data_IF_379327008788
#
_entry.id   IF_379327008788
#
_cell.length_a   1.000
_cell.length_b   1.000
_cell.length_c   1.000
_cell.angle_alpha   90.00
_cell.angle_beta   90.00
_cell.angle_gamma   90.00
#
_symmetry.space_group_name_H-M   'P 1'
#
loop_
_entity.id
_entity.type
_entity.pdbx_description
1 polymer ?
#
# COMPACT_ATOMS: atom_id res chain seq x y z
N UNK A 1 -16.31 -9.39 -20.33
CA UNK A 1 -16.05 -8.36 -19.31
C UNK A 1 -15.13 -8.54 -18.34
N UNK A 2 -14.15 -7.85 -18.18
CA UNK A 2 -12.53 -8.57 -17.76
C UNK A 2 -12.14 -7.21 -16.91
N UNK A 3 -12.08 -7.20 -15.89
CA UNK A 3 -11.18 -6.35 -14.86
C UNK A 3 -9.53 -6.88 -15.12
N UNK A 4 -8.65 -6.11 -15.97
CA UNK A 4 -7.30 -6.52 -16.06
C UNK A 4 -6.71 -5.89 -14.87
N UNK A 5 -6.17 -6.08 -14.20
CA UNK A 5 -5.53 -5.94 -13.00
C UNK A 5 -3.66 -5.72 -13.27
N UNK A 6 -2.91 -4.83 -13.58
CA UNK A 6 -1.41 -4.70 -14.19
C UNK A 6 -1.20 -5.32 -12.22
N UNK A 7 -0.01 -6.35 -13.14
CA UNK A 7 0.72 -7.21 -11.86
C UNK A 7 1.90 -6.14 -11.12
N UNK A 8 2.55 -5.03 -11.51
CA UNK A 8 2.64 -4.50 -11.28
C UNK A 8 2.67 -3.14 -10.27
N UNK A 9 1.27 -2.80 -10.53
CA UNK A 9 0.26 -2.45 -9.92
C UNK A 9 0.67 -2.03 -7.92
N UNK A 10 0.58 -0.75 -8.02
CA UNK A 10 0.78 -0.87 -6.17
C UNK A 10 2.12 -0.31 -5.72
N UNK A 11 1.83 -0.59 -4.43
CA UNK A 11 3.62 0.21 -3.77
C UNK A 11 4.88 -0.75 -4.69
N UNK A 12 5.95 0.16 -4.97
CA UNK A 12 7.31 -0.14 -4.94
C UNK A 12 7.58 -0.72 -4.03
N UNK A 13 9.52 -1.43 -4.19
CA UNK A 13 10.16 -1.54 -2.90
C UNK A 13 10.21 -0.06 -2.07
N UNK A 14 10.97 0.62 -3.03
CA UNK A 14 11.28 1.71 -2.24
C UNK A 14 10.14 2.72 -1.61
N UNK A 15 8.96 2.64 -1.62
CA UNK A 15 7.66 3.26 -1.05
C UNK A 15 7.39 2.15 0.05
N UNK A 16 7.05 1.01 -0.19
CA UNK A 16 6.66 -0.07 0.92
C UNK A 16 8.08 0.44 2.18
N UNK A 17 8.97 -0.12 1.60
CA UNK A 17 10.27 0.09 2.24
C UNK A 17 9.73 1.50 3.47
N UNK A 18 9.57 2.59 2.83
CA UNK A 18 9.64 4.25 3.41
C UNK A 18 8.05 4.18 4.36
N UNK A 19 7.47 3.57 4.16
CA UNK A 19 5.79 3.41 4.35
C UNK A 19 5.73 2.33 5.97
N UNK A 20 6.79 1.18 5.29
CA UNK A 20 6.40 0.27 6.69
C UNK A 20 7.46 0.62 7.99
N UNK A 21 8.60 0.97 7.46
CA UNK A 21 9.90 1.73 8.30
C UNK A 21 9.24 3.10 9.21
N UNK A 22 8.11 3.83 9.02
CA UNK A 22 7.21 4.84 9.09
C UNK A 22 6.06 4.40 9.86
N UNK A 23 5.49 3.18 9.71
CA UNK A 23 4.88 2.53 10.69
C UNK A 23 5.32 1.94 11.82
N UNK A 24 6.02 1.87 11.53
CA UNK A 24 7.15 0.71 12.73
C UNK A 24 7.74 1.88 13.74
N UNK A 25 8.30 2.69 13.24
CA UNK A 25 8.35 3.75 13.89
C UNK A 25 6.99 4.70 14.92
N UNK A 26 6.41 4.97 14.18
CA UNK A 26 5.28 5.73 14.71
C UNK A 26 4.62 4.69 15.88
N UNK A 27 4.43 3.48 15.48
CA UNK A 27 3.71 2.68 16.42
C UNK A 27 4.63 2.01 17.76
N UNK A 28 6.19 2.76 18.07
CA UNK A 28 6.78 2.74 18.96
C UNK A 28 7.16 3.78 19.24
N UNK A 29 6.97 4.90 18.95
CA UNK A 29 7.19 6.21 19.28
C UNK A 29 7.08 6.65 20.80
N UNK A 30 6.01 6.20 21.62
CA UNK A 30 5.99 6.27 23.08
C UNK A 30 5.10 8.32 22.93
N UNK A 31 5.77 8.72 23.87
CA UNK A 31 5.54 10.32 23.37
C UNK A 31 6.27 10.95 22.47
N UNK A 32 7.46 10.66 21.80
CA UNK A 32 7.78 11.01 20.90
C UNK A 32 7.28 11.56 19.52
N UNK A 33 7.62 12.96 19.28
CA UNK A 33 6.93 13.79 17.74
C UNK A 33 7.75 13.13 16.65
N UNK A 34 6.72 12.73 15.52
CA UNK A 34 7.46 12.14 14.71
C UNK A 34 6.64 12.98 13.42
N UNK A 35 7.99 13.45 12.61
CA UNK A 35 7.65 14.27 11.18
C UNK A 35 8.32 13.61 10.24
N UNK A 36 7.86 14.00 8.55
CA UNK A 36 8.34 13.44 7.57
C UNK A 36 8.86 14.62 7.27
N UNK A 37 10.29 15.08 6.57
CA UNK A 37 10.39 16.33 5.55
C UNK A 37 9.76 16.39 4.29
N UNK A 38 8.98 17.24 4.51
CA UNK A 38 7.67 16.85 3.22
C UNK A 38 6.82 15.50 3.37
N UNK A 39 5.88 15.68 2.28
CA UNK A 39 4.99 14.46 2.00
C UNK A 39 5.88 12.89 2.10
N UNK A 40 5.65 11.87 3.07
CA UNK A 40 7.15 10.51 2.74
C UNK A 40 6.70 9.93 1.34
N UNK A 41 5.61 10.17 0.81
CA UNK A 41 5.58 9.90 -1.08
C UNK A 41 4.33 10.75 -1.19
N UNK A 42 4.16 11.04 -2.91
CA UNK A 42 3.21 11.16 -3.56
C UNK A 42 1.95 10.45 -3.16
N UNK A 43 1.20 10.35 -2.18
CA UNK A 43 -0.36 9.57 -2.06
C UNK A 43 -1.39 10.48 -0.94
N UNK A 44 -2.13 10.60 -1.20
CA UNK A 44 -2.18 12.29 -0.24
C UNK A 44 -3.17 11.32 0.29
N UNK A 45 -3.94 10.06 -0.08
CA UNK A 45 -4.69 9.15 1.18
C UNK A 45 -3.66 8.01 2.34
N UNK A 46 -2.61 8.37 1.77
CA UNK A 46 -1.33 7.65 2.55
C UNK A 46 -1.29 8.24 3.24
N UNK A 47 -0.25 9.66 2.74
CA UNK A 47 -0.39 10.96 4.15
C UNK A 47 -1.56 10.91 4.97
N UNK A 48 -2.48 10.94 4.95
CA UNK A 48 -3.68 11.02 5.74
C UNK A 48 -3.41 9.70 6.95
N UNK A 49 -3.34 8.42 6.50
CA UNK A 49 -3.05 7.34 6.96
C UNK A 49 -1.85 7.82 8.03
N UNK A 50 -0.86 8.76 7.86
CA UNK A 50 0.08 8.80 8.67
C UNK A 50 -0.23 9.69 9.63
N UNK A 51 -0.83 10.35 9.04
CA UNK A 51 -1.38 11.48 10.03
C UNK A 51 -2.19 11.08 11.49
N UNK A 52 -3.05 10.59 10.97
CA UNK A 52 -3.88 9.78 12.07
C UNK A 52 -2.98 9.20 12.89
N UNK A 53 -1.79 8.13 12.59
CA UNK A 53 -1.02 7.72 13.23
C UNK A 53 0.30 8.99 14.01
N UNK A 54 -0.06 10.43 14.24
CA UNK A 54 0.62 11.42 14.42
C UNK A 54 2.14 11.43 13.65
N UNK A 55 1.86 11.19 12.72
CA UNK A 55 2.93 11.36 12.05
C UNK A 55 2.91 12.85 10.84
N UNK A 56 3.82 14.01 11.08
CA UNK A 56 3.09 14.96 10.73
C UNK A 56 4.37 15.35 9.69
N UNK A 57 3.98 15.58 8.05
CA UNK A 57 4.61 16.08 7.32
C UNK A 57 4.84 18.02 7.74
N UNK A 58 5.99 18.10 7.39
CA UNK A 58 6.77 19.46 7.77
C UNK A 58 7.02 20.13 6.03
N UNK A 59 6.97 21.39 5.61
CA UNK A 59 8.24 21.78 4.76
C UNK A 59 9.28 22.33 5.31
N UNK A 60 9.40 22.85 5.92
CA UNK A 60 10.47 23.32 6.69
C UNK A 60 10.98 22.92 8.41
N UNK A 61 12.26 22.54 8.25
CA UNK A 61 13.09 22.31 10.07
C UNK A 61 12.11 23.22 10.75
N UNK A 62 12.03 24.49 10.45
CA UNK A 62 11.61 25.63 11.75
C UNK A 62 10.53 25.72 12.32
N UNK A 63 9.53 24.81 11.59
CA UNK A 63 8.06 24.46 12.08
C UNK A 63 8.64 23.36 13.08
N UNK A 64 9.44 22.87 13.72
CA UNK A 64 9.25 22.11 14.67
C UNK A 64 10.14 22.90 16.22
N UNK A 65 9.69 23.64 16.68
CA UNK A 65 9.79 23.93 17.82
C UNK A 65 10.66 23.65 18.97
N UNK A 66 11.91 24.50 19.30
CA UNK A 66 13.42 24.31 19.65
C UNK A 66 12.53 23.79 21.31
N UNK A 67 11.72 23.63 21.91
CA UNK A 67 11.35 23.41 22.87
C UNK A 67 10.72 22.20 22.99
N UNK A 68 10.09 21.33 21.86
CA UNK A 68 9.57 20.11 21.50
C UNK A 68 10.67 19.20 22.07
N UNK A 69 10.57 18.28 23.09
CA UNK A 69 11.42 17.08 23.60
C UNK A 69 10.94 16.43 22.99
N UNK A 70 12.05 15.82 22.57
CA UNK A 70 12.36 14.25 21.46
C UNK A 70 11.15 14.40 20.28
N UNK A 71 12.19 15.01 19.77
CA UNK A 71 11.41 14.41 18.14
C UNK A 71 12.57 14.31 16.70
N UNK A 72 11.62 13.45 15.98
CA UNK A 72 12.45 12.72 14.79
C UNK A 72 11.91 13.00 13.83
N UNK A 73 12.55 13.48 12.90
CA UNK A 73 12.54 13.81 10.97
C UNK A 73 12.38 12.63 10.51
N UNK A 74 11.88 12.09 9.37
CA UNK A 74 12.10 11.26 8.29
C UNK A 74 12.29 11.80 7.10
N UNK A 75 13.49 11.66 6.45
CA UNK A 75 13.71 12.08 5.18
C UNK A 75 12.70 11.08 4.35
N UNK A 76 11.87 11.13 3.59
CA UNK A 76 11.56 11.55 2.11
C UNK A 76 11.77 10.24 1.33
N UNK A 77 10.80 9.12 0.73
CA UNK A 77 11.72 8.79 0.04
C UNK A 77 12.34 9.25 -1.44
N UNK A 78 12.44 10.21 -1.87
CA UNK A 78 12.74 11.29 -2.83
C UNK A 78 13.62 11.43 -2.42
N UNK A 79 14.21 11.33 -1.42
CA UNK A 79 15.58 12.19 -0.56
C UNK A 79 15.65 13.67 -0.22
N UNK A 80 16.59 14.34 0.08
CA UNK A 80 16.43 15.77 0.08
C UNK A 80 18.16 15.96 0.19
N UNK A 81 18.33 16.83 -0.15
CA UNK A 81 19.58 17.92 -0.70
C UNK A 81 21.14 17.82 0.61
N UNK A 82 22.06 17.90 -0.07
CA UNK A 82 22.87 17.49 1.43
C UNK A 82 23.01 18.89 2.49
N UNK A 83 22.22 20.17 1.43
CA UNK A 83 22.33 21.26 2.69
C UNK A 83 20.92 21.18 3.19
N UNK A 84 19.74 20.82 3.21
CA UNK A 84 18.91 20.67 3.79
C UNK A 84 19.14 19.73 5.07
N UNK A 85 19.66 18.74 4.89
CA UNK A 85 20.43 17.11 5.54
C UNK A 85 20.83 18.23 6.68
N UNK A 86 21.88 19.00 6.35
CA UNK A 86 22.64 19.89 7.29
C UNK A 86 22.04 20.70 8.39
N UNK A 87 21.16 21.79 7.42
CA UNK A 87 19.72 22.54 8.13
C UNK A 87 19.41 21.38 9.55
N UNK A 88 19.05 20.55 9.02
CA UNK A 88 18.43 19.56 10.28
C UNK A 88 18.94 18.71 11.16
N UNK A 89 20.61 18.68 10.95
CA UNK A 89 21.29 18.26 11.78
C UNK A 89 21.58 19.39 12.98
N UNK A 90 21.90 20.90 12.76
CA UNK A 90 22.14 22.19 13.17
C UNK A 90 21.42 21.94 14.30
N UNK A 91 19.98 21.42 14.26
CA UNK A 91 19.18 21.12 15.05
C UNK A 91 19.09 20.59 16.24
N UNK A 92 19.82 19.45 15.83
CA UNK A 92 20.45 18.27 16.64
C UNK A 92 19.15 17.50 16.90
N UNK A 93 17.90 17.12 15.83
CA UNK A 93 16.38 16.70 15.20
C UNK A 93 17.40 15.18 14.92
N UNK A 94 16.73 13.70 15.82
CA UNK A 94 17.14 12.60 15.49
C UNK A 94 16.81 12.50 13.97
N UNK A 95 17.28 11.98 12.84
CA UNK A 95 17.16 11.80 11.83
C UNK A 95 17.02 10.10 11.13
N UNK A 96 15.94 9.92 10.43
CA UNK A 96 16.18 8.78 9.84
C UNK A 96 15.62 8.94 8.29
N UNK A 97 16.44 8.11 7.66
CA UNK A 97 16.39 8.02 6.40
C UNK A 97 16.09 7.07 5.34
N UNK A 98 14.37 7.62 5.00
CA UNK A 98 13.92 6.68 4.35
C UNK A 98 14.17 7.21 3.46
N UNK A 99 14.84 7.62 2.35
CA UNK A 99 15.37 7.47 1.26
C UNK A 99 15.33 6.27 0.46
N UNK A 100 14.54 6.27 -1.27
CA UNK A 100 14.63 5.05 -1.84
C UNK A 100 16.42 4.86 -2.15
N UNK A 101 16.83 3.32 -1.71
CA UNK A 101 18.38 3.09 -2.43
C UNK A 101 18.68 3.37 -4.05
N UNK A 102 17.25 3.25 -4.77
CA UNK A 102 17.65 3.88 -5.78
C UNK A 102 17.91 5.04 -6.32
N UNK A 103 17.21 5.87 -5.84
CA UNK A 103 17.31 7.40 -5.33
C UNK A 103 18.77 8.00 -4.74
N UNK A 104 19.42 6.96 -3.76
CA UNK A 104 20.74 6.83 -3.12
C UNK A 104 21.80 6.78 -3.67
N UNK A 105 21.77 5.53 -4.83
CA UNK A 105 22.58 5.35 -6.02
C UNK A 105 22.46 6.66 -7.06
N UNK A 106 21.95 7.58 -7.66
CA UNK A 106 22.05 8.36 -8.02
C UNK A 106 22.53 9.53 -7.48
N UNK A 107 22.25 9.75 -6.40
CA UNK A 107 22.88 10.57 -5.50
C UNK A 107 24.84 10.52 -5.50
N UNK A 108 24.42 9.13 -5.48
CA UNK A 108 25.86 8.36 -5.40
C UNK A 108 26.79 9.09 -6.65
N UNK A 109 26.32 8.30 -7.67
CA UNK A 109 26.64 8.94 -9.12
C UNK A 109 26.95 10.29 -9.51
N UNK A 110 26.12 11.34 -9.30
CA UNK A 110 25.99 12.76 -9.01
C UNK A 110 27.46 13.01 -8.71
N UNK A 111 27.40 12.70 -7.56
CA UNK A 111 29.06 13.17 -6.17
C UNK A 111 30.21 12.44 -7.20
N UNK A 112 30.33 11.20 -7.49
CA UNK A 112 31.46 10.49 -7.95
C UNK A 112 31.79 11.63 -8.86
N UNK A 113 30.56 11.68 -10.08
CA UNK A 113 30.93 12.42 -11.64
C UNK A 113 31.31 13.84 -11.34
N UNK A 114 30.99 14.30 -10.22
CA UNK A 114 31.05 15.70 -9.88
C UNK A 114 32.77 16.17 -9.35
N UNK A 115 33.04 15.06 -8.78
CA UNK A 115 34.48 14.61 -8.14
C UNK A 115 35.85 14.48 -9.05
N UNK A 116 34.89 14.17 -10.21
CA UNK A 116 36.13 14.20 -11.80
C UNK A 116 35.87 15.66 -12.48
N UNK A 117 35.28 16.47 -11.98
CA UNK A 117 35.08 17.62 -12.73
C UNK A 117 34.13 18.33 -13.60
N UNK A 118 32.90 16.59 -13.80
CA UNK A 118 32.59 16.81 -14.61
C UNK A 118 30.99 17.63 -14.41
N UNK A 119 30.39 18.43 -15.78
CA UNK A 119 28.94 18.99 -15.25
C UNK A 119 27.61 17.99 -15.63
N UNK A 120 26.66 17.55 -14.57
CA UNK A 120 25.98 16.77 -14.53
C UNK A 120 24.83 17.16 -15.28
N UNK A 121 24.23 16.92 -16.22
CA UNK A 121 22.91 16.58 -16.50
C UNK A 121 21.77 16.07 -15.87
N UNK A 122 20.55 16.27 -15.59
CA UNK A 122 19.72 15.98 -14.50
C UNK A 122 18.76 15.71 -15.90
N UNK A 123 17.93 14.60 -16.15
CA UNK A 123 16.56 14.56 -17.12
C UNK A 123 15.36 14.61 -15.93
N UNK A 124 14.92 15.15 -15.56
CA UNK A 124 13.44 15.14 -15.17
C UNK A 124 13.18 16.04 -15.09
N UNK A 125 11.72 16.40 -14.37
CA UNK A 125 10.95 17.59 -14.08
C UNK A 125 11.45 18.33 -12.77
N UNK A 126 11.64 20.02 -13.10
CA UNK A 126 12.53 20.66 -11.97
C UNK A 126 11.76 21.09 -11.15
N UNK A 127 10.46 21.03 -11.00
CA UNK A 127 9.75 21.26 -9.36
C UNK A 127 9.67 20.11 -8.37
N UNK A 128 9.87 19.08 -8.98
CA UNK A 128 10.22 17.71 -8.37
C UNK A 128 11.49 17.51 -7.01
N UNK A 129 10.66 17.08 -5.86
CA UNK A 129 11.50 16.46 -4.93
C UNK A 129 12.81 16.03 -5.01
N UNK A 130 12.72 15.12 -5.86
CA UNK A 130 13.93 13.79 -6.21
C UNK A 130 14.72 14.88 -7.33
N UNK A 131 14.29 15.29 -8.14
CA UNK A 131 15.01 16.22 -8.92
C UNK A 131 16.24 17.30 -8.24
N UNK A 132 15.41 18.42 -7.40
CA UNK A 132 15.80 19.00 -6.47
C UNK A 132 17.46 18.43 -5.16
N UNK A 133 16.40 17.26 -4.62
CA UNK A 133 17.36 16.71 -3.94
C UNK A 133 18.81 16.16 -4.37
N UNK A 134 18.60 15.59 -5.99
CA UNK A 134 19.59 15.45 -6.92
C UNK A 134 20.76 16.28 -7.04
N UNK A 135 20.27 17.85 -7.80
CA UNK A 135 20.73 18.53 -8.18
C UNK A 135 21.80 19.49 -6.90
N UNK A 136 21.37 19.00 -5.13
CA UNK A 136 22.35 19.39 -4.29
C UNK A 136 23.64 18.92 -4.49
N UNK A 137 23.43 17.40 -4.78
CA UNK A 137 24.27 16.54 -4.77
C UNK A 137 25.62 17.11 -5.90
N UNK A 138 24.97 18.00 -6.65
CA UNK A 138 26.22 18.45 -7.97
C UNK A 138 26.75 19.24 -7.85
N UNK A 139 26.14 20.16 -6.37
CA UNK A 139 27.53 21.34 -5.54
C UNK A 139 27.77 22.27 -6.58
N UNK A 140 26.23 22.87 -7.28
CA UNK A 140 26.41 23.84 -8.19
C UNK A 140 27.08 23.57 -10.24
N UNK A 141 27.18 21.91 -9.92
CA UNK A 141 27.44 21.75 -10.99
C UNK A 141 26.52 20.96 -12.21
N UNK A 142 25.27 20.84 -11.62
CA UNK A 142 24.20 20.11 -12.10
C UNK A 142 23.03 21.37 -12.96
N UNK A 143 22.55 20.67 -13.76
CA UNK A 143 21.88 21.20 -14.95
C UNK A 143 20.33 20.55 -14.99
N UNK A 144 19.29 20.58 -14.55
CA UNK A 144 18.62 20.19 -14.85
C UNK A 144 17.42 20.52 -16.58
N UNK A 145 16.57 19.08 -16.94
CA UNK A 145 16.68 18.89 -18.52
C UNK A 145 15.45 18.93 -18.30
N UNK A 146 14.03 19.38 -18.87
CA UNK A 146 13.16 19.43 -19.06
C UNK A 146 12.45 18.21 -20.02
N UNK A 147 13.02 18.65 -21.34
CA UNK A 147 12.72 18.59 -22.87
C UNK A 147 14.22 18.74 -23.50
N UNK A 148 13.68 18.18 -24.53
CA UNK A 148 14.69 18.19 -25.67
C UNK A 148 14.97 19.52 -26.12
N UNK A 149 14.14 20.59 -26.28
CA UNK A 149 14.17 21.48 -26.92
C UNK A 149 15.08 22.82 -25.58
N UNK A 150 15.48 22.24 -24.68
CA UNK A 150 16.43 22.94 -23.64
C UNK A 150 17.89 22.56 -24.04
N UNK A 151 18.21 21.68 -24.87
CA UNK A 151 19.42 21.17 -25.19
C UNK A 151 20.07 22.41 -25.93
N UNK A 152 19.43 22.82 -26.45
CA UNK A 152 19.64 24.05 -27.77
C UNK A 152 20.15 25.11 -26.74
N UNK A 153 19.88 25.52 -25.67
CA UNK A 153 20.09 26.47 -24.94
C UNK A 153 21.17 26.52 -23.61
N UNK A 154 21.69 25.06 -23.75
CA UNK A 154 22.78 24.65 -23.21
C UNK A 154 24.35 25.27 -23.30
N UNK A 155 25.25 25.94 -22.44
CA UNK A 155 26.50 26.34 -22.30
C UNK A 155 27.24 25.46 -23.01
N UNK A 156 28.95 25.75 -23.69
CA UNK A 156 29.31 24.95 -23.67
C UNK A 156 29.82 24.21 -22.43
N UNK A 157 29.77 22.76 -22.53
CA UNK A 157 30.21 22.05 -21.17
C UNK A 157 30.98 21.68 -21.63
N UNK A 158 32.35 21.35 -20.48
CA UNK A 158 33.43 20.40 -20.68
C UNK A 158 32.84 18.56 -20.38
N UNK A 159 33.55 18.24 -19.42
CA UNK A 159 33.24 16.96 -19.49
C UNK A 159 31.65 16.69 -19.03
N UNK A 160 30.61 16.11 -19.80
CA UNK A 160 29.51 16.00 -19.73
C UNK A 160 28.77 14.34 -18.92
N UNK A 161 28.64 14.65 -17.71
CA UNK A 161 27.60 12.96 -17.23
C UNK A 161 26.19 12.98 -17.35
N UNK A 162 25.31 12.64 -18.21
CA UNK A 162 23.71 12.37 -17.76
C UNK A 162 23.34 11.59 -16.72
N UNK A 163 22.31 11.81 -16.18
CA UNK A 163 21.36 10.80 -14.99
C UNK A 163 20.20 11.42 -15.44
N UNK A 164 18.86 10.49 -15.33
CA UNK A 164 17.43 10.51 -15.17
C UNK A 164 16.98 10.33 -13.70
N UNK A 165 16.08 11.34 -13.72
CA UNK A 165 14.90 10.94 -12.17
C UNK A 165 14.75 9.91 -12.64
N UNK A 166 14.47 8.69 -11.15
CA UNK A 166 14.12 7.22 -10.84
C UNK A 166 12.65 7.12 -11.78
N UNK A 167 11.74 8.05 -11.70
CA UNK A 167 10.52 7.51 -12.23
C UNK A 167 10.20 8.07 -14.12
N UNK A 168 10.98 8.60 -14.61
CA UNK A 168 11.08 9.50 -15.91
C UNK A 168 10.99 8.56 -16.58
N UNK A 169 10.00 8.96 -17.88
CA UNK A 169 9.37 7.72 -19.00
C UNK A 169 11.11 7.83 -19.86
N UNK A 170 10.85 6.42 -20.32
CA UNK A 170 12.06 5.82 -20.94
C UNK A 170 12.17 6.19 -22.36
N UNK A 171 11.17 6.82 -22.96
CA UNK A 171 11.03 6.88 -24.53
C UNK A 171 11.43 8.58 -24.63
N UNK A 172 10.92 9.41 -23.76
CA UNK A 172 11.45 10.78 -23.59
C UNK A 172 13.42 10.49 -23.00
N UNK A 173 13.12 9.76 -22.18
CA UNK A 173 14.60 9.67 -21.79
C UNK A 173 15.74 9.48 -23.10
N UNK A 174 15.27 8.43 -23.48
CA UNK A 174 16.34 8.04 -24.79
C UNK A 174 16.66 9.26 -25.78
N UNK A 175 14.95 9.65 -26.21
CA UNK A 175 15.09 10.89 -27.11
C UNK A 175 16.24 12.29 -26.69
N UNK A 176 16.03 12.19 -25.26
CA UNK A 176 16.33 13.95 -24.83
C UNK A 176 18.43 13.49 -24.49
N UNK A 177 18.61 12.32 -24.36
CA UNK A 177 20.04 11.75 -24.49
C UNK A 177 20.74 11.34 -25.78
N UNK A 178 19.79 11.32 -26.97
CA UNK A 178 20.56 11.88 -28.43
C UNK A 178 20.76 12.93 -28.69
N UNK A 179 20.06 13.62 -28.22
CA UNK A 179 20.27 15.15 -28.67
C UNK A 179 21.49 15.71 -27.85
N UNK A 180 21.33 15.12 -26.61
CA UNK A 180 22.34 15.81 -25.56
C UNK A 180 23.67 14.92 -26.37
N UNK A 181 24.05 14.04 -26.65
CA UNK A 181 25.06 13.30 -27.20
C UNK A 181 25.59 13.86 -28.77
N UNK A 182 24.61 14.43 -29.86
CA UNK A 182 24.63 14.98 -30.91
C UNK A 182 25.43 16.26 -30.66
N UNK A 183 25.17 16.93 -29.57
CA UNK A 183 25.85 18.38 -28.72
C UNK A 183 27.22 18.40 -28.21
N UNK A 184 26.97 17.50 -27.17
CA UNK A 184 28.11 16.66 -26.43
C UNK A 184 28.82 15.21 -26.44
N UNK A 185 29.54 14.87 -27.60
CA UNK A 185 29.67 13.60 -27.91
C UNK A 185 30.78 12.67 -27.09
N UNK A 186 31.21 13.16 -25.92
CA UNK A 186 31.59 12.47 -25.26
C UNK A 186 31.10 12.07 -23.72
N UNK A 187 29.75 12.56 -23.92
CA UNK A 187 28.68 12.65 -22.83
C UNK A 187 28.59 11.32 -22.05
N UNK A 188 29.27 10.45 -20.78
CA UNK A 188 28.50 9.96 -20.28
C UNK A 188 27.50 9.63 -19.45
N UNK A 189 26.51 8.60 -19.61
CA UNK A 189 25.16 8.44 -19.75
C UNK A 189 24.95 6.94 -18.33
N UNK A 190 24.21 7.94 -17.46
CA UNK A 190 23.65 6.64 -17.04
C UNK A 190 21.84 6.64 -16.35
N UNK A 191 21.48 5.20 -17.02
CA UNK A 191 20.10 5.40 -17.29
C UNK A 191 20.00 5.08 -15.26
N UNK A 192 19.30 5.83 -14.72
CA UNK A 192 19.28 5.53 -13.55
C UNK A 192 17.58 6.16 -13.49
N UNK A 193 16.60 5.59 -14.73
CA UNK A 193 15.63 5.11 -14.32
C UNK A 193 15.75 3.63 -13.84
N UNK A 194 14.23 3.86 -12.80
CA UNK A 194 14.31 2.73 -11.39
C UNK A 194 13.51 0.96 -12.32
N UNK A 195 13.74 0.19 -12.16
CA UNK A 195 13.27 -1.19 -12.71
C UNK A 195 11.54 -1.19 -12.41
N UNK A 196 11.74 -1.16 -11.37
CA UNK A 196 10.27 -0.41 -11.11
C UNK A 196 9.12 0.33 -12.04
N UNK A 197 9.77 1.16 -12.27
CA UNK A 197 9.54 2.38 -13.75
C UNK A 197 9.18 2.01 -14.56
N UNK A 198 10.18 1.25 -15.27
CA UNK A 198 10.58 0.74 -16.70
C UNK A 198 8.99 -0.30 -17.00
N UNK A 199 9.32 -1.54 -15.58
CA UNK A 199 7.91 -2.51 -16.17
C UNK A 199 6.67 -2.32 -15.07
N UNK A 200 6.57 -0.80 -15.46
CA UNK A 200 5.15 -0.65 -15.01
C UNK A 200 4.37 0.28 -16.37
N UNK A 201 5.40 1.01 -16.68
CA UNK A 201 4.95 1.43 -18.16
C UNK A 201 5.28 0.81 -19.47
N UNK A 202 5.92 -0.31 -19.58
CA UNK A 202 6.00 -1.35 -20.07
C UNK A 202 4.62 -2.69 -19.95
N UNK A 203 4.41 -2.66 -18.89
CA UNK A 203 2.99 -3.06 -18.12
C UNK A 203 1.86 -2.02 -18.93
N UNK A 204 1.74 -1.12 -18.81
CA UNK A 204 0.75 -0.54 -19.00
C UNK A 204 0.66 -0.29 -20.57
N UNK A 205 1.67 -0.14 -21.47
CA UNK A 205 1.62 -0.31 -22.94
C UNK A 205 1.39 -1.86 -23.34
N UNK A 206 1.64 -2.99 -22.35
CA UNK A 206 0.63 -4.43 -23.04
C UNK A 206 -0.75 -3.88 -22.69
N UNK A 207 -1.01 -3.65 -21.57
CA UNK A 207 -2.48 -3.84 -20.98
C UNK A 207 -3.08 -3.11 -21.83
N UNK A 208 -3.26 -1.98 -22.49
CA UNK A 208 -3.58 -1.01 -23.07
C UNK A 208 -3.95 -1.52 -24.56
N UNK A 209 -3.20 -2.46 -25.34
CA UNK A 209 -3.38 -3.62 -26.36
C UNK A 209 -4.42 -4.28 -25.96
N UNK A 210 -4.85 -4.70 -24.88
CA UNK A 210 -5.67 -5.78 -24.45
C UNK A 210 -6.80 -5.13 -23.92
N UNK A 211 -7.31 -3.96 -23.94
CA UNK A 211 -8.26 -3.04 -23.26
C UNK A 211 -8.67 -2.27 -23.89
N UNK A 212 -9.97 -1.99 -23.85
CA UNK A 212 -11.28 -0.76 -24.20
C UNK A 212 -10.89 0.56 -23.50
N UNK A 213 -10.82 0.98 -22.05
CA UNK A 213 -10.31 1.68 -21.33
C UNK A 213 -9.62 1.23 -20.05
N UNK A 214 -8.40 1.99 -19.64
CA UNK A 214 -7.78 2.39 -18.52
C UNK A 214 -7.89 2.91 -17.17
N UNK A 215 -7.99 2.68 -16.43
CA UNK A 215 -7.88 3.38 -15.26
C UNK A 215 -6.67 3.21 -14.31
N UNK A 216 -6.21 4.61 -14.13
CA UNK A 216 -5.03 4.81 -13.47
C UNK A 216 -4.80 5.17 -12.65
N UNK A 217 -4.50 4.44 -11.17
CA UNK A 217 -4.74 4.68 -9.79
C UNK A 217 -3.54 5.57 -9.27
N UNK A 218 -3.73 6.53 -8.46
CA UNK A 218 -3.30 7.20 -7.86
C UNK A 218 -3.04 8.54 -7.69
N UNK A 219 -1.86 9.44 -6.64
CA UNK A 219 -2.27 10.73 -6.41
C UNK A 219 -1.84 11.54 -7.81
N UNK A 220 -2.59 12.97 -7.99
CA UNK A 220 -2.38 13.87 -9.41
C UNK A 220 -1.14 14.14 -9.22
N UNK A 221 -0.43 14.52 -7.79
CA UNK A 221 1.18 14.86 -7.45
C UNK A 221 1.99 14.08 -7.67
N UNK A 222 2.06 12.50 -8.07
CA UNK A 222 2.96 11.58 -8.22
C UNK A 222 3.41 11.87 -9.77
N UNK A 223 4.35 11.94 -9.78
CA UNK A 223 5.49 11.96 -11.67
C UNK A 223 5.17 10.94 -11.91
N UNK A 224 5.17 9.50 -11.22
CA UNK A 224 5.45 8.09 -11.63
C UNK A 224 3.78 8.00 -12.35
N UNK A 225 2.78 8.51 -11.14
CA UNK A 225 1.30 8.50 -12.02
C UNK A 225 0.69 9.16 -13.13
N UNK A 226 0.87 10.21 -13.23
CA UNK A 226 1.06 10.70 -14.24
C UNK A 226 0.95 10.35 -15.82
N UNK A 227 2.89 9.77 -15.49
CA UNK A 227 3.00 9.43 -16.70
C UNK A 227 2.97 7.65 -17.23
N UNK A 228 2.44 7.24 -16.12
CA UNK A 228 1.29 6.31 -16.27
C UNK A 228 0.01 6.38 -17.74
N UNK A 229 -0.44 7.54 -16.88
CA UNK A 229 -1.79 7.86 -17.37
C UNK A 229 -1.28 8.77 -19.30
N UNK A 230 -0.17 9.72 -18.88
CA UNK A 230 0.19 10.10 -20.24
C UNK A 230 0.35 9.04 -21.54
N UNK A 231 1.33 7.64 -21.09
CA UNK A 231 1.66 6.55 -22.10
C UNK A 231 0.52 5.71 -21.89
N UNK A 232 -0.93 5.85 -21.32
CA UNK A 232 -1.77 5.33 -21.54
C UNK A 232 -2.75 6.50 -22.84
N UNK A 233 -2.63 7.13 -22.45
CA UNK A 233 -3.41 8.27 -23.86
C UNK A 233 -2.80 8.17 -24.90
N UNK A 234 -1.44 8.12 -24.95
CA UNK A 234 -0.83 8.22 -25.94
C UNK A 234 -0.94 6.80 -27.01
N UNK A 235 -1.46 5.51 -26.25
CA UNK A 235 -1.40 4.73 -26.99
C UNK A 235 -3.06 4.73 -27.79
N UNK A 236 -3.74 5.57 -27.47
CA UNK A 236 -5.40 5.89 -28.20
C UNK A 236 -6.27 5.48 -27.56
N UNK A 237 -6.10 5.11 -26.34
CA UNK A 237 -7.11 4.49 -25.39
C UNK A 237 -7.82 5.41 -24.20
N UNK A 238 -8.87 5.60 -23.96
CA UNK A 238 -9.65 6.50 -23.06
C UNK A 238 -9.05 5.57 -21.82
N UNK A 239 -8.44 7.49 -21.49
CA UNK A 239 -7.49 7.01 -19.93
C UNK A 239 -8.56 7.89 -18.77
N UNK A 240 -8.43 7.16 -17.29
CA UNK A 240 -8.91 7.95 -16.24
C UNK A 240 -7.73 7.70 -15.04
N UNK A 241 -7.21 8.80 -15.01
CA UNK A 241 -6.27 9.28 -13.82
C UNK A 241 -7.54 9.15 -12.40
N UNK A 242 -7.41 8.33 -12.02
CA UNK A 242 -8.56 8.70 -10.38
C UNK A 242 -7.76 8.70 -9.37
N UNK A 243 -7.83 9.22 -8.58
CA UNK A 243 -7.23 8.76 -7.09
C UNK A 243 -8.21 7.98 -6.32
N UNK A 244 -9.39 7.98 -6.47
CA UNK A 244 -10.24 7.43 -5.35
C UNK A 244 -11.19 6.56 -6.11
N UNK A 245 -12.19 5.77 -5.70
CA UNK A 245 -13.43 4.90 -6.20
C UNK A 245 -14.46 5.73 -6.17
N UNK A 246 -14.91 6.71 -5.81
CA UNK A 246 -15.82 7.74 -5.52
C UNK A 246 -16.13 8.71 -7.29
N UNK A 247 -14.70 8.79 -8.01
CA UNK A 247 -14.30 9.46 -9.20
C UNK A 247 -15.47 8.41 -10.17
N UNK A 248 -15.35 7.37 -10.18
CA UNK A 248 -15.94 6.72 -10.58
C UNK A 248 -17.55 7.21 -11.20
N UNK A 249 -18.01 7.61 -10.03
CA UNK A 249 -19.15 8.02 -10.71
C UNK A 249 -19.69 8.78 -11.39
N UNK A 250 -18.77 9.52 -12.26
CA UNK A 250 -18.87 10.33 -13.18
C UNK A 250 -18.10 9.97 -14.23
N UNK A 251 -18.27 8.80 -14.32
CA UNK A 251 -17.28 8.10 -15.35
C UNK A 251 -17.90 6.75 -15.91
N UNK A 252 -18.49 6.83 -16.98
CA UNK A 252 -19.32 5.67 -17.65
C UNK A 252 -18.75 4.22 -17.85
N UNK A 253 -18.16 3.87 -16.29
CA UNK A 253 -17.60 2.64 -16.89
C UNK A 253 -18.37 1.37 -17.32
N UNK A 254 -19.57 1.48 -17.36
CA UNK A 254 -20.54 0.65 -17.62
C UNK A 254 -20.26 0.36 -19.65
N UNK A 255 -19.77 1.36 -20.54
CA UNK A 255 -19.81 0.89 -21.43
C UNK A 255 -18.47 0.14 -22.29
N UNK A 256 -17.43 -0.02 -21.21
CA UNK A 256 -16.68 -0.98 -21.61
C UNK A 256 -17.11 -2.39 -20.88
N UNK A 257 -16.14 -3.23 -21.83
CA UNK A 257 -15.79 -4.55 -21.74
C UNK A 257 -15.16 -5.17 -21.21
N UNK A 258 -13.95 -4.49 -21.90
CA UNK A 258 -12.54 -5.14 -20.97
C UNK A 258 -12.17 -3.91 -21.02
N UNK A 259 -11.88 -3.32 -19.29
CA UNK A 259 -10.89 -2.71 -18.60
C UNK A 259 -9.65 -2.79 -18.10
N UNK A 260 -8.64 -2.28 -18.34
CA UNK A 260 -7.42 -2.03 -17.72
C UNK A 260 -7.27 -1.52 -16.40
N UNK A 261 -6.94 -1.57 -15.21
CA UNK A 261 -6.42 -1.06 -13.78
C UNK A 261 -5.06 -1.21 -14.00
N UNK A 262 -3.90 -0.23 -13.55
CA UNK A 262 -2.77 0.07 -13.00
C UNK A 262 -2.37 1.08 -12.06
N UNK A 263 -1.67 1.10 -11.74
CA UNK A 263 -1.84 2.04 -10.31
C UNK A 263 0.08 2.78 -10.29
N UNK A 264 -0.11 3.78 -9.82
CA UNK A 264 1.35 3.91 -9.34
C UNK A 264 1.95 3.53 -8.24
N UNK A 265 3.48 3.90 -8.57
CA UNK A 265 4.49 2.89 -7.31
C UNK A 265 4.02 3.07 -6.35
N UNK A 266 3.15 4.51 -5.99
CA UNK A 266 2.69 5.25 -4.26
C UNK A 266 1.46 4.84 -4.28
N UNK A 267 0.52 4.42 -4.90
CA UNK A 267 -1.14 3.78 -4.21
C UNK A 267 -0.53 2.84 -3.53
N UNK A 268 -1.66 2.83 -2.45
CA UNK A 268 -1.43 1.47 -1.70
C UNK A 268 -2.33 0.15 -2.45
N UNK A 269 -2.70 -0.95 -2.22
CA UNK A 269 -3.36 -1.83 -2.89
C UNK A 269 -4.89 -1.56 -1.89
N UNK A 270 -5.13 -1.35 -1.40
CA UNK A 270 -6.63 -1.07 -0.30
C UNK A 270 -7.28 0.32 -1.68
N UNK A 271 -6.89 1.03 -1.67
CA UNK A 271 -7.32 2.08 -3.21
C UNK A 271 -7.62 1.18 -4.39
N UNK A 272 -6.60 0.46 -5.07
CA UNK A 272 -6.69 0.11 -6.40
C UNK A 272 -7.60 -0.97 -6.00
N UNK A 273 -7.98 -2.11 -5.04
CA UNK A 273 -8.72 -2.55 -4.92
C UNK A 273 -10.33 -2.30 -4.50
N UNK A 274 -10.55 -1.24 -3.89
CA UNK A 274 -11.66 -0.72 -4.13
C UNK A 274 -12.01 -0.30 -5.46
N UNK A 275 -11.28 0.30 -5.99
CA UNK A 275 -11.97 0.88 -7.62
C UNK A 275 -11.57 -0.37 -8.38
N UNK A 276 -11.21 -1.54 -8.55
CA UNK A 276 -11.01 -2.75 -9.41
C UNK A 276 -12.87 -3.36 -8.96
N UNK A 277 -12.70 -3.44 -7.41
CA UNK A 277 -14.47 -3.50 -7.11
C UNK A 277 -15.55 -2.59 -7.52
N UNK A 278 -15.47 -1.51 -7.68
CA UNK A 278 -16.52 -0.44 -7.82
C UNK A 278 -15.93 -0.31 -9.14
N UNK A 279 -15.20 -0.52 -9.99
CA UNK A 279 -15.69 -1.34 -11.53
C UNK A 279 -16.43 -2.03 -11.67
N UNK A 280 -15.80 -3.24 -11.17
CA UNK A 280 -16.88 -4.64 -11.45
C UNK A 280 -18.25 -4.83 -10.59
N UNK A 281 -18.38 -3.96 -9.92
CA UNK A 281 -19.52 -3.99 -9.57
C UNK A 281 -20.31 -2.88 -10.36
N UNK A 282 -19.82 -1.88 -11.13
CA UNK A 282 -20.85 -1.08 -12.16
C UNK A 282 -20.70 -1.84 -13.64
N UNK A 283 -19.62 -2.67 -14.45
CA UNK A 283 -19.80 -3.66 -14.82
C UNK A 283 -21.23 -4.90 -14.95
N UNK A 284 -20.95 -5.15 -13.66
CA UNK A 284 -22.28 -6.41 -13.14
C UNK A 284 -23.64 -5.63 -13.63
N UNK A 285 -24.04 -4.31 -13.43
CA UNK A 285 -24.96 -3.75 -13.70
C UNK A 285 -26.33 -4.29 -15.05
N UNK A 286 -24.99 -4.48 -16.06
CA UNK A 286 -25.89 -4.58 -17.17
C UNK A 286 -26.47 -6.13 -17.15
N UNK A 287 -26.21 -7.08 -15.97
CA UNK A 287 -26.66 -8.53 -16.22
C UNK A 287 -27.86 -8.52 -14.73
N UNK A 288 -29.71 -8.73 -14.99
CA UNK A 288 -30.28 -8.74 -13.53
C UNK A 288 -29.61 -9.62 -12.85
N UNK A 289 -29.30 -11.17 -14.11
CA UNK A 289 -29.33 -12.09 -13.02
C UNK A 289 -27.69 -12.22 -11.71
N UNK A 290 -26.73 -11.79 -12.86
CA UNK A 290 -25.31 -11.88 -12.18
C UNK A 290 -25.48 -10.97 -11.32
N UNK A 291 -25.98 -9.58 -11.41
CA UNK A 291 -25.88 -8.55 -10.28
C UNK A 291 -26.87 -9.41 -9.13
N UNK A 292 -27.64 -9.99 -9.21
CA UNK A 292 -28.17 -10.55 -7.81
C UNK A 292 -27.15 -11.54 -7.33
N UNK A 293 -26.68 -12.74 -8.15
CA UNK A 293 -25.93 -13.03 -7.44
C UNK A 293 -24.56 -12.46 -6.84
N UNK A 294 -24.09 -11.85 -7.87
CA UNK A 294 -22.74 -10.65 -7.49
C UNK A 294 -23.02 -10.58 -6.31
N UNK A 295 -24.11 -9.63 -5.94
CA UNK A 295 -24.49 -8.77 -4.79
C UNK A 295 -24.86 -9.99 -3.31
N UNK A 296 -25.47 -10.75 -3.40
CA UNK A 296 -25.35 -12.02 -2.32
C UNK A 296 -23.95 -12.46 -2.12
N UNK A 297 -22.81 -12.88 -2.97
CA UNK A 297 -22.08 -13.12 -3.07
C UNK A 297 -20.94 -12.17 -2.02
N UNK A 298 -20.93 -11.09 -2.68
CA UNK A 298 -20.54 -9.83 -1.77
C UNK A 298 -20.72 -9.05 -0.71
N UNK A 299 -22.58 -9.54 -0.54
CA UNK A 299 -22.56 -9.69 0.98
C UNK A 299 -22.16 -10.70 2.34
N UNK A 300 -22.04 -11.97 1.31
CA UNK A 300 -21.85 -13.09 2.46
C UNK A 300 -19.74 -12.79 2.73
N UNK A 301 -19.40 -12.23 1.85
CA UNK A 301 -17.95 -11.89 1.79
C UNK A 301 -18.03 -10.55 2.51
N UNK A 302 -19.03 -9.87 2.62
CA UNK A 302 -18.78 -8.78 3.55
C UNK A 302 -19.21 -8.68 4.90
N UNK A 303 -20.15 -10.03 5.23
CA UNK A 303 -20.71 -10.30 6.42
C UNK A 303 -19.38 -11.79 7.04
N UNK A 304 -18.47 -11.79 6.44
CA UNK A 304 -17.72 -13.01 7.42
C UNK A 304 -18.60 -14.52 7.17
N UNK A 305 -19.82 -14.39 6.53
CA UNK A 305 -20.87 -15.60 6.67
C UNK A 305 -20.06 -16.03 5.36
N UNK A 306 -19.32 -16.10 4.43
CA UNK A 306 -18.61 -16.89 3.64
C UNK A 306 -17.61 -18.07 4.19
N UNK A 307 -16.69 -16.90 4.93
CA UNK A 307 -15.92 -17.82 5.71
C UNK A 307 -16.12 -18.80 6.97
N UNK A 308 -17.67 -18.13 7.40
CA UNK A 308 -17.93 -19.21 8.37
C UNK A 308 -18.56 -20.59 7.81
N UNK A 309 -19.43 -20.59 6.22
CA UNK A 309 -19.95 -21.43 5.45
C UNK A 309 -18.45 -22.42 5.06
N UNK A 310 -17.57 -21.59 4.84
CA UNK A 310 -16.37 -22.08 4.57
C UNK A 310 -15.82 -23.30 5.81
N UNK A 311 -15.89 -22.86 6.81
CA UNK A 311 -15.63 -23.50 8.16
C UNK A 311 -16.19 -24.26 8.34
N UNK A 312 -18.03 -24.63 8.35
CA UNK A 312 -18.41 -25.54 8.38
C UNK A 312 -18.35 -26.52 7.85
N UNK A 313 -18.46 -26.33 6.53
CA UNK A 313 -17.66 -27.53 4.95
C UNK A 313 -16.36 -28.07 5.36
N UNK A 314 -15.61 -27.62 6.03
CA UNK A 314 -14.78 -27.97 6.45
C UNK A 314 -14.37 -28.85 7.83
N UNK A 315 -15.35 -28.61 8.29
CA UNK A 315 -15.31 -29.39 9.98
C UNK A 315 -16.33 -31.10 8.90
N UNK A 316 -17.54 -30.86 8.52
CA UNK A 316 -18.15 -31.97 7.72
C UNK A 316 -16.95 -32.80 7.45
N UNK A 317 -16.12 -31.89 6.53
CA UNK A 317 -15.01 -33.19 5.29
C UNK A 317 -14.56 -33.57 6.34
N UNK A 318 -13.58 -32.94 7.45
CA UNK A 318 -12.78 -33.62 8.41
C UNK A 318 -13.50 -34.73 8.98
N UNK A 319 -14.79 -34.79 9.13
CA UNK A 319 -15.77 -35.92 10.00
C UNK A 319 -15.62 -36.91 9.01
N UNK A 320 -16.16 -36.71 7.72
CA UNK A 320 -16.04 -37.42 6.93
C UNK A 320 -14.08 -37.96 6.71
N UNK A 321 -13.67 -37.71 6.88
CA UNK A 321 -12.49 -37.78 6.68
C UNK A 321 -12.06 -38.94 7.67
N UNK A 322 -12.51 -38.62 8.95
CA UNK A 322 -11.85 -39.19 10.73
C UNK A 322 -12.41 -40.46 10.25
N UNK A 323 -13.92 -40.35 9.38
CA UNK A 323 -14.95 -42.17 9.85
C UNK A 323 -15.70 -41.49 11.07
N UNK A 324 -15.92 -40.37 11.39
CA UNK A 324 -16.78 -39.62 12.15
C UNK A 324 -18.54 -39.96 12.09
N UNK A 325 -19.38 -40.01 12.74
CA UNK A 325 -20.23 -39.78 12.62
C UNK A 325 -20.49 -38.28 12.27
N UNK A 326 -21.43 -37.61 11.06
CA UNK A 326 -21.61 -36.42 10.90
C UNK A 326 -22.99 -35.29 11.84
N UNK A 327 -21.93 -34.54 12.79
CA UNK A 327 -22.89 -34.41 13.96
C UNK A 327 -23.24 -32.32 12.81
N UNK A 328 -24.68 -32.34 13.23
CA UNK A 328 -24.96 -31.15 12.57
C UNK A 328 -24.28 -30.13 13.66
N UNK A 329 -24.67 -30.09 14.95
CA UNK A 329 -24.40 -29.36 16.16
C UNK A 329 -22.69 -28.71 15.78
N UNK A 330 -21.69 -29.59 15.83
CA UNK A 330 -19.98 -29.50 15.43
C UNK A 330 -20.02 -28.87 13.88
N UNK A 331 -20.73 -29.02 13.15
CA UNK A 331 -20.93 -27.83 11.71
C UNK A 331 -20.99 -26.82 12.12
N UNK A 332 -22.35 -26.50 13.17
CA UNK A 332 -22.59 -25.23 13.20
C UNK A 332 -22.20 -24.71 14.43
N UNK A 333 -21.21 -25.10 15.49
CA UNK A 333 -20.03 -24.44 16.55
C UNK A 333 -19.19 -24.17 15.62
N UNK A 334 -18.58 -24.52 14.51
CA UNK A 334 -17.87 -24.63 13.77
C UNK A 334 -17.73 -23.17 12.95
N UNK A 335 -18.68 -23.13 12.13
CA UNK A 335 -19.52 -21.87 11.69
C UNK A 335 -19.71 -20.56 12.39
N UNK A 336 -20.69 -20.86 13.20
CA UNK A 336 -20.64 -19.73 14.71
C UNK A 336 -19.50 -19.05 15.36
N UNK A 337 -18.48 -20.27 15.43
CA UNK A 337 -17.08 -19.56 16.11
C UNK A 337 -16.82 -18.98 14.90
N UNK A 338 -15.71 -19.10 14.23
CA UNK A 338 -15.17 -18.68 12.58
C UNK A 338 -15.93 -17.32 13.16
N UNK A 339 -17.07 -17.26 12.45
CA UNK A 339 -18.16 -15.87 11.82
C UNK A 339 -17.55 -15.01 13.26
N UNK A 340 -18.33 -16.06 14.48
CA UNK A 340 -18.12 -14.45 15.74
C UNK A 340 -16.58 -14.56 15.84
N UNK A 341 -15.20 -14.80 15.82
CA UNK A 341 -14.00 -14.64 15.98
C UNK A 341 -13.44 -13.87 14.89
N UNK A 342 -13.91 -14.09 13.53
CA UNK A 342 -13.87 -12.98 12.47
C UNK A 342 -14.33 -11.42 12.64
N UNK A 343 -15.00 -11.27 13.22
CA UNK A 343 -16.12 -10.24 13.01
C UNK A 343 -15.85 -9.36 14.45
N UNK A 344 -15.47 -10.17 15.76
CA UNK A 344 -14.55 -9.53 16.80
C UNK A 344 -13.25 -8.96 16.80
N UNK A 345 -12.57 -10.00 15.98
CA UNK A 345 -11.04 -9.55 15.46
C UNK A 345 -11.10 -8.41 14.54
N UNK A 346 -11.56 -8.17 13.80
CA UNK A 346 -11.88 -7.27 12.64
C UNK A 346 -12.37 -6.04 13.50
N UNK A 347 -13.36 -5.72 14.00
CA UNK A 347 -13.45 -4.61 15.06
C UNK A 347 -12.56 -4.30 15.93
N UNK A 348 -12.07 -5.42 16.42
CA UNK A 348 -10.88 -5.01 17.53
C UNK A 348 -9.66 -4.27 16.57
N UNK A 349 -9.40 -4.95 15.51
CA UNK A 349 -7.89 -4.73 14.53
C UNK A 349 -8.40 -3.18 13.89
N UNK A 350 -9.43 -3.35 13.95
CA UNK A 350 -9.78 -1.96 13.05
C UNK A 350 -10.03 -0.28 14.24
N UNK A 351 -9.74 -0.58 15.42
CA UNK A 351 -9.52 0.16 16.15
C UNK A 351 -8.14 0.59 16.45
N UNK A 352 -7.34 -0.16 16.17
CA UNK A 352 -6.01 -0.28 15.33
C UNK A 352 -5.48 0.19 14.35
N UNK A 353 -5.90 0.04 13.42
CA UNK A 353 -5.67 0.28 12.21
C UNK A 353 -6.68 1.53 11.01
N UNK A 354 -6.13 2.84 11.13
CA UNK A 354 -7.12 3.43 10.56
C UNK A 354 -7.20 3.30 9.07
N UNK A 355 -6.02 2.26 8.33
CA UNK A 355 -6.72 1.67 7.36
C UNK A 355 -7.81 1.39 6.79
N UNK A 356 -8.64 2.03 5.71
CA UNK A 356 -10.03 1.29 5.90
C UNK A 356 -9.33 0.24 4.29
N UNK A 357 -9.41 -0.89 4.49
CA UNK A 357 -8.52 -1.36 3.58
C UNK A 357 -9.63 -2.48 2.88
N UNK A 358 -10.70 -2.53 2.78
CA UNK A 358 -12.15 -2.63 1.71
C UNK A 358 -13.14 -2.21 1.75
N UNK A 359 -14.51 -2.43 0.65
CA UNK A 359 -15.62 -2.61 1.01
C UNK A 359 -16.02 -2.91 1.95
N UNK A 360 -15.79 -3.80 2.96
CA UNK A 360 -15.94 -4.42 4.08
C UNK A 360 -16.58 -3.89 5.24
N UNK A 361 -15.36 -2.72 5.20
CA UNK A 361 -15.04 -2.16 6.34
C UNK A 361 -15.93 -1.11 6.51
N UNK A 362 -16.24 -0.43 5.03
CA UNK A 362 -17.74 0.69 5.42
C UNK A 362 -18.85 0.12 5.67
N UNK A 363 -19.50 -0.84 5.57
CA UNK A 363 -20.44 -1.89 6.19
C UNK A 363 -20.80 -1.94 7.43
N UNK A 364 -19.05 -2.48 8.48
CA UNK A 364 -19.28 -2.51 9.09
C UNK A 364 -19.09 -1.00 10.38
N UNK A 365 -18.75 -0.14 9.39
CA UNK A 365 -18.89 1.63 10.32
C UNK A 365 -20.28 1.71 10.50
N UNK A 366 -20.92 1.31 9.15
CA UNK A 366 -22.42 1.86 9.37
C UNK A 366 -23.58 1.20 10.19
N UNK A 367 -22.85 -0.36 10.41
CA UNK A 367 -23.63 -1.30 11.44
C UNK A 367 -22.68 -1.88 12.26
N UNK A 368 -21.73 -1.15 12.91
CA UNK A 368 -21.08 -1.93 14.05
C UNK A 368 -22.05 -2.47 15.11
N UNK A 369 -22.85 -1.64 15.90
CA UNK A 369 -23.50 -2.41 16.61
C UNK A 369 -24.15 -3.79 16.48
N UNK A 370 -24.47 -3.87 15.32
CA UNK A 370 -25.18 -4.81 14.48
C UNK A 370 -24.27 -6.42 14.50
N UNK A 371 -23.44 -6.18 13.91
CA UNK A 371 -22.16 -6.95 13.99
C UNK A 371 -21.49 -7.21 15.20
N UNK A 372 -21.54 -6.35 16.03
CA UNK A 372 -21.27 -7.03 17.39
C UNK A 372 -22.18 -7.46 18.05
N UNK A 373 -23.76 -7.45 18.22
CA UNK A 373 -24.42 -7.87 18.81
C UNK A 373 -24.52 -9.24 18.25
N UNK A 374 -24.14 -9.48 16.66
CA UNK A 374 -24.62 -10.87 15.96
C UNK A 374 -23.21 -11.56 16.46
N UNK A 375 -22.05 -11.32 16.47
CA UNK A 375 -20.89 -11.57 17.28
C UNK A 375 -20.89 -12.23 18.45
N UNK A 376 -21.53 -11.38 19.31
CA UNK A 376 -21.37 -12.00 20.82
C UNK A 376 -22.70 -13.05 20.96
N UNK A 377 -23.82 -12.80 19.90
CA UNK A 377 -25.02 -13.91 19.84
C UNK A 377 -24.07 -15.23 19.54
N UNK A 378 -23.78 -15.08 18.60
CA UNK A 378 -22.85 -15.94 17.80
C UNK A 378 -22.23 -16.96 19.05
N UNK A 379 -21.27 -15.97 19.52
CA UNK A 379 -20.22 -16.78 20.13
C UNK A 379 -20.90 -17.71 21.51
N UNK A 380 -22.12 -16.74 22.09
CA UNK A 380 -22.83 -17.34 23.00
C UNK A 380 -23.82 -18.59 22.79
N UNK A 381 -24.19 -18.49 21.51
CA UNK A 381 -24.83 -19.96 21.15
C UNK A 381 -23.55 -21.24 20.67
N UNK A 382 -22.65 -20.74 20.53
CA UNK A 382 -21.26 -21.72 20.25
C UNK A 382 -20.70 -22.04 21.79
N UNK A 383 -20.71 -21.54 22.76
CA UNK A 383 -20.43 -21.86 23.84
C UNK A 383 -21.94 -22.90 24.66
N UNK A 384 -23.15 -22.55 24.50
CA UNK A 384 -24.04 -23.33 24.87
C UNK A 384 -24.44 -24.64 23.90
N UNK A 385 -23.91 -24.43 22.51
CA UNK A 385 -23.82 -25.90 21.84
C UNK A 385 -22.61 -26.88 22.05
N UNK A 386 -21.47 -25.70 22.58
CA UNK A 386 -20.42 -27.01 22.85
C UNK A 386 -20.85 -27.07 24.19
N UNK A 387 -21.20 -27.30 25.06
CA UNK A 387 -21.60 -27.55 26.29
C UNK A 387 -22.67 -28.54 26.49
N UNK A 388 -23.72 -28.50 25.39
CA UNK A 388 -24.33 -30.11 24.83
C UNK A 388 -23.79 -31.57 24.06
N UNK A 389 -22.70 -30.56 23.49
CA UNK A 389 -21.66 -31.95 23.13
C UNK A 389 -20.97 -32.55 23.77
N UNK A 390 -20.76 -31.96 25.35
CA UNK A 390 -19.80 -32.05 26.18
C UNK A 390 -18.93 -31.46 26.62
N UNK A 391 -18.02 -31.69 28.06
CA UNK A 391 -17.46 -30.62 29.08
C UNK A 391 -16.20 -30.40 28.29
N UNK A 392 -15.91 -31.04 27.60
CA UNK A 392 -14.39 -31.35 26.98
C UNK A 392 -14.37 -30.29 25.73
N UNK A 393 -15.46 -30.48 25.00
CA UNK A 393 -15.64 -29.08 23.82
C UNK A 393 -15.87 -28.04 24.53
N UNK A 394 -16.55 -27.68 25.65
CA UNK A 394 -17.12 -26.68 26.26
C UNK A 394 -15.43 -26.08 26.49
N UNK A 395 -14.72 -26.78 27.12
CA UNK A 395 -13.53 -26.62 27.62
C UNK A 395 -12.44 -25.90 26.68
N UNK A 396 -12.24 -26.99 25.92
CA UNK A 396 -11.64 -26.17 24.36
C UNK A 396 -12.10 -24.79 23.86
N UNK A 397 -13.16 -24.86 23.19
CA UNK A 397 -13.87 -23.45 22.97
C UNK A 397 -13.80 -22.65 23.37
N UNK A 398 -13.75 -22.58 25.46
CA UNK A 398 -14.02 -21.09 25.44
C UNK A 398 -12.63 -20.84 26.20
N UNK A 399 -11.40 -21.81 26.35
CA UNK A 399 -10.06 -21.47 25.99
C UNK A 399 -9.51 -20.60 24.84
N UNK A 400 -9.74 -21.31 23.68
CA UNK A 400 -9.59 -20.81 22.59
C UNK A 400 -9.88 -19.14 22.07
N UNK A 401 -11.54 -19.68 22.20
CA UNK A 401 -11.96 -17.83 22.39
C UNK A 401 -11.84 -17.15 23.34
N UNK A 402 -11.04 -17.25 24.81
CA UNK A 402 -10.59 -16.48 25.77
C UNK A 402 -9.65 -15.69 24.68
N UNK A 403 -8.44 -16.96 24.33
CA UNK A 403 -7.15 -16.61 23.95
C UNK A 403 -7.30 -15.46 22.86
N UNK A 404 -8.26 -16.18 21.77
CA UNK A 404 -8.58 -14.98 20.38
C UNK A 404 -8.86 -13.50 21.23
N UNK A 405 -9.66 -13.03 22.36
CA UNK A 405 -10.22 -12.14 22.69
C UNK A 405 -9.21 -11.73 23.26
N UNK A 406 -7.79 -12.09 24.14
CA UNK A 406 -6.95 -11.61 24.66
C UNK A 406 -5.27 -11.30 23.95
N UNK A 407 -5.71 -12.20 22.46
CA UNK A 407 -4.68 -11.81 21.82
C UNK A 407 -4.31 -10.61 21.32
N UNK A 408 -5.22 -9.93 21.03
CA UNK A 408 -5.05 -8.54 20.72
C UNK A 408 -4.89 -7.47 22.14
N UNK A 409 -4.95 -8.21 23.40
CA UNK A 409 -4.68 -7.17 24.38
C UNK A 409 -3.49 -6.80 25.06
N UNK A 410 -3.02 -5.68 25.23
CA UNK A 410 -1.92 -5.56 26.03
C UNK A 410 -1.36 -6.26 27.55
N UNK A 411 -1.20 -7.28 27.26
CA UNK A 411 -0.91 -8.58 28.57
C UNK A 411 0.37 -8.76 28.68
N UNK A 412 1.64 -8.27 28.04
CA UNK A 412 2.83 -8.36 27.69
C UNK A 412 3.46 -7.08 28.78
N UNK A 413 4.32 -7.82 29.71
CA UNK A 413 5.00 -6.58 30.42
C UNK A 413 5.80 -5.47 29.97
N UNK A 414 5.74 -4.33 30.23
CA UNK A 414 6.33 -3.20 29.57
C UNK A 414 7.62 -2.71 28.91
N UNK A 415 8.15 -4.43 29.93
CA UNK A 415 9.75 -4.21 29.52
C UNK A 415 9.97 -5.23 28.59
N UNK A 416 9.02 -5.59 28.23
CA UNK A 416 9.06 -6.21 26.52
C UNK A 416 9.20 -5.69 25.43
N UNK A 417 10.02 -6.68 24.00
CA UNK A 417 9.96 -6.03 22.78
C UNK A 417 8.63 -5.82 22.35
N UNK A 418 7.65 -6.73 22.89
CA UNK A 418 6.02 -6.99 21.74
C UNK A 418 5.15 -6.49 23.46
N UNK A 419 4.32 -5.54 23.34
CA UNK A 419 3.31 -5.50 24.29
C UNK A 419 2.03 -6.31 24.38
N UNK A 420 1.98 -6.86 23.31
CA UNK A 420 1.02 -7.62 22.88
C UNK A 420 0.98 -9.05 21.80
N UNK A 421 0.42 -10.36 22.07
CA UNK A 421 0.90 -11.45 21.23
C UNK A 421 0.52 -11.48 19.67
N UNK A 422 -0.14 -10.19 20.06
CA UNK A 422 -0.24 -9.42 18.30
C UNK A 422 1.17 -9.08 17.27
N UNK A 423 1.81 -8.73 18.84
CA UNK A 423 3.05 -7.73 17.98
C UNK A 423 4.20 -9.17 17.59
N UNK A 424 3.84 -10.06 17.91
CA UNK A 424 5.04 -11.21 17.55
C UNK A 424 4.92 -11.85 16.05
N UNK A 425 5.74 -11.49 15.02
CA UNK A 425 6.13 -11.88 13.49
C UNK A 425 5.41 -13.38 13.70
N UNK A 426 4.40 -13.51 12.54
CA UNK A 426 4.18 -14.69 12.19
C UNK A 426 2.99 -15.34 13.54
N UNK A 427 2.65 -14.73 14.54
CA UNK A 427 1.97 -15.35 15.58
C UNK A 427 -0.19 -15.48 14.86
N UNK A 428 -0.17 -14.44 13.99
CA UNK A 428 -1.55 -13.98 13.45
C UNK A 428 -2.11 -15.45 12.70
N UNK A 429 -0.60 -16.21 11.84
CA UNK A 429 -0.86 -17.33 11.05
C UNK A 429 -1.42 -18.33 12.03
N UNK A 430 -0.16 -18.52 12.89
CA UNK A 430 -0.06 -19.41 13.65
C UNK A 430 -1.21 -20.03 14.62
N UNK A 431 -1.98 -18.92 15.60
CA UNK A 431 -2.70 -18.65 15.90
C UNK A 431 -3.88 -18.97 15.59
N UNK A 432 -4.37 -18.47 14.12
CA UNK A 432 -5.48 -18.65 13.39
C UNK A 432 -5.71 -20.01 12.83
N UNK A 433 -4.79 -20.57 12.35
CA UNK A 433 -4.60 -21.72 11.66
C UNK A 433 -4.48 -23.11 13.41
N UNK A 434 -4.00 -22.86 14.25
CA UNK A 434 -4.70 -23.35 15.14
C UNK A 434 -6.17 -23.68 15.90
N UNK A 435 -6.45 -22.43 15.92
CA UNK A 435 -8.33 -22.31 16.13
C UNK A 435 -8.67 -23.09 15.06
N UNK A 436 -8.41 -22.58 14.04
CA UNK A 436 -9.38 -23.42 12.79
C UNK A 436 -9.09 -25.04 13.09
N UNK A 437 -7.81 -25.83 12.64
CA UNK A 437 -7.61 -26.93 13.37
C UNK A 437 -8.21 -27.45 14.53
N UNK A 438 -8.28 -26.98 15.50
CA UNK A 438 -8.96 -27.31 16.81
C UNK A 438 -11.02 -27.03 16.87
N UNK A 439 -11.28 -26.43 16.10
CA UNK A 439 -12.59 -26.07 16.36
C UNK A 439 -13.20 -26.89 15.19
N UNK A 440 -12.42 -27.43 13.93
CA UNK A 440 -12.88 -27.61 12.27
C UNK A 440 -12.42 -29.78 12.67
N UNK A 441 -11.44 -29.74 13.10
CA UNK A 441 -10.57 -31.25 13.11
C UNK A 441 -10.59 -31.95 14.33
N UNK A 442 -10.71 -31.10 15.98
CA UNK A 442 -10.78 -31.69 16.90
C UNK A 442 -11.44 -32.21 17.58
N UNK A 443 -12.31 -30.64 17.63
CA UNK A 443 -13.55 -30.87 18.76
C UNK A 443 -14.53 -31.90 18.11
N UNK A 444 -14.83 -31.94 16.36
CA UNK A 444 -15.30 -33.51 16.32
C UNK A 444 -15.25 -34.99 16.40
N UNK A 445 -14.05 -34.85 17.32
CA UNK A 445 -13.83 -35.97 18.22
C UNK A 445 -14.45 -36.29 19.48
#
# INVERSE_FOLDING_TARGET
>A
MGVKLAKTAGFCMGVRRAVDMVLDIAQRKGKENIYTYGPLIHNPQTIEVLRTRGVIPITDVDEIDAYSKASTIIIRAHGISPEERNKIKEKGIRIIDATCPKVAHVQAIIKKHVSMNYTVLIIGDKEHPEVNGLLGYAYGRGIVIGSIDEIENLPRLGNVCVVAQTTQNMDEFIEIVHGIKERFPDTVVFDTICDSTEKRQAEVKSLTAETEAMFIVGGRNSANTKRLAKISERQGKPTFHIETVDELNEIPVSQYHEIGVSAGASTPNWIIDRVVDGIAIRQSEKSKNVRKFFKLWVFTVKTDIYSALGAGCLSLASMLLQRLNVNAINILITSLFVYSMHTLNRIIDRKTSTIIGSFREESYRKHEKAYVAAAIISMILVLISSFSVGINAFVLIFCISTFGVLYNTRILPGNWRFNSLKELPGSKNISTATAWAAVAAVLPQ
#
